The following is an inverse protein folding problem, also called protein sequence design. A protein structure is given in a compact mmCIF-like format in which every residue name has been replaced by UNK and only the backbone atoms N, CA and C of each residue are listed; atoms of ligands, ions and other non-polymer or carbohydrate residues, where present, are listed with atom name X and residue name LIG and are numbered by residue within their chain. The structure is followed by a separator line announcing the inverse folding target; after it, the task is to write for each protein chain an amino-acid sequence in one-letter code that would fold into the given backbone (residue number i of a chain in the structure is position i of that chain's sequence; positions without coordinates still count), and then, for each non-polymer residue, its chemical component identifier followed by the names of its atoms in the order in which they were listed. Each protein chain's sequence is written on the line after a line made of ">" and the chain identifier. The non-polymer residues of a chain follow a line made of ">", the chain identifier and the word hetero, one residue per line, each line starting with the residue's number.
data_IF_342286525142
#
_entry.id   IF_342286525142
#
_cell.length_a   1.000
_cell.length_b   1.000
_cell.length_c   1.000
_cell.angle_alpha   90.00
_cell.angle_beta   90.00
_cell.angle_gamma   90.00
#
_symmetry.space_group_name_H-M   'P 1'
#
loop_
_entity.id
_entity.type
_entity.pdbx_description
1 polymer ?
#
# COMPACT_ATOMS: atom_id res chain seq x y z
N UNK A 1 -12.56 5.79 -15.17
CA UNK A 1 -11.73 6.91 -14.34
C UNK A 1 -13.70 7.57 -15.17
N UNK A 2 -14.11 7.62 -15.39
CA UNK A 2 -15.17 8.52 -15.49
C UNK A 2 -16.44 8.42 -14.38
N UNK A 3 -16.51 7.60 -13.57
CA UNK A 3 -16.86 7.43 -11.74
C UNK A 3 -16.42 8.14 -10.80
N UNK A 4 -15.02 7.91 -11.49
CA UNK A 4 -14.41 9.18 -9.99
C UNK A 4 -14.45 10.63 -10.92
N UNK A 5 -14.50 11.20 -11.92
CA UNK A 5 -14.69 12.43 -12.02
C UNK A 5 -16.22 12.73 -12.10
N UNK A 6 -17.51 12.16 -11.73
CA UNK A 6 -18.78 12.18 -11.73
C UNK A 6 -19.13 12.22 -10.55
N UNK A 7 -18.15 11.69 -9.09
CA UNK A 7 -18.24 11.77 -8.53
C UNK A 7 -17.68 13.33 -7.69
N UNK A 8 -16.05 13.63 -8.19
CA UNK A 8 -15.57 14.99 -7.88
C UNK A 8 -17.08 16.07 -8.28
N UNK A 9 -17.40 15.63 -9.83
CA UNK A 9 -18.88 16.40 -9.86
C UNK A 9 -19.40 16.68 -9.09
N UNK A 10 -19.85 15.48 -8.67
CA UNK A 10 -20.79 15.90 -7.46
C UNK A 10 -20.63 16.55 -6.35
N UNK A 11 -19.91 17.03 -6.24
CA UNK A 11 -18.92 17.45 -4.72
C UNK A 11 -18.16 16.60 -3.80
N UNK A 12 -17.96 15.56 -3.82
CA UNK A 12 -17.56 14.52 -3.15
C UNK A 12 -15.85 14.46 -2.96
N UNK A 13 -14.86 14.29 -1.33
CA UNK A 13 -14.13 14.20 -1.82
C UNK A 13 -13.21 13.00 -2.38
N UNK A 14 -12.46 12.90 -2.85
CA UNK A 14 -12.33 11.37 -3.98
C UNK A 14 -10.44 11.39 -3.60
N UNK A 15 -10.05 10.33 -3.00
CA UNK A 15 -8.92 9.89 -2.62
C UNK A 15 -8.93 8.45 -3.25
N UNK A 16 -7.68 7.95 -3.95
CA UNK A 16 -7.12 6.81 -4.37
C UNK A 16 -6.30 6.14 -3.30
N UNK A 17 -6.61 4.32 -3.30
CA UNK A 17 -5.69 3.63 -2.84
C UNK A 17 -5.21 2.91 -3.28
N UNK A 18 -3.57 2.37 -3.78
CA UNK A 18 -3.39 2.36 -4.95
C UNK A 18 -1.91 1.50 -4.07
N UNK A 19 -2.57 0.05 -4.63
CA UNK A 19 -1.37 -1.01 -3.98
C UNK A 19 -0.45 -1.27 -5.42
N UNK A 20 0.79 -1.68 -4.84
CA UNK A 20 2.04 -1.72 -6.02
C UNK A 20 2.36 -3.48 -5.76
N UNK A 21 2.39 -3.93 -6.88
CA UNK A 21 3.13 -5.44 -6.71
C UNK A 21 4.05 -5.41 -7.71
N UNK A 22 5.12 -6.81 -7.46
CA UNK A 22 5.85 -6.91 -8.33
C UNK A 22 5.77 -6.78 -10.00
N UNK A 23 6.81 -5.96 -10.62
CA UNK A 23 5.99 -5.69 -11.87
C UNK A 23 5.79 -4.52 -12.62
N UNK A 24 5.06 -3.32 -10.77
CA UNK A 24 4.60 -2.32 -11.37
C UNK A 24 5.30 -1.65 -12.77
N UNK A 25 5.27 -1.40 -13.53
CA UNK A 25 5.92 0.03 -14.36
C UNK A 25 5.55 1.24 -13.64
N UNK A 26 7.02 1.77 -13.02
CA UNK A 26 7.05 3.17 -12.80
C UNK A 26 6.38 4.38 -13.49
N UNK A 27 6.56 4.10 -14.93
CA UNK A 27 6.19 5.16 -15.78
C UNK A 27 4.70 5.35 -15.98
N UNK A 28 4.13 4.06 -16.01
CA UNK A 28 2.61 3.74 -15.86
C UNK A 28 2.22 4.27 -15.15
N UNK A 29 2.78 4.09 -13.14
CA UNK A 29 2.46 4.63 -12.42
C UNK A 29 2.28 6.21 -12.08
N UNK A 30 3.51 6.32 -12.56
CA UNK A 30 3.35 8.15 -12.62
C UNK A 30 2.54 9.16 -13.64
N UNK A 31 1.98 8.57 -14.93
CA UNK A 31 0.92 8.80 -15.81
C UNK A 31 -0.66 8.60 -15.22
N UNK A 32 -0.38 7.61 -14.25
CA UNK A 32 -1.81 7.68 -13.25
C UNK A 32 -1.74 8.32 -12.44
N UNK A 33 -0.84 9.08 -11.66
CA UNK A 33 -0.92 10.24 -10.64
C UNK A 33 -0.87 11.62 -11.68
N UNK A 34 -0.47 11.59 -12.97
CA UNK A 34 -0.93 12.66 -13.83
C UNK A 34 -2.75 12.18 -14.07
N UNK A 35 -3.25 11.29 -14.60
CA UNK A 35 -4.60 11.16 -14.93
C UNK A 35 -5.26 11.04 -13.31
N UNK A 36 -5.20 11.07 -12.06
CA UNK A 36 -5.90 10.92 -10.66
C UNK A 36 -5.33 12.41 -10.77
N UNK A 37 -4.73 13.25 -10.46
CA UNK A 37 -4.88 14.98 -10.23
C UNK A 37 -5.78 15.84 -11.34
N UNK A 38 -5.22 15.14 -12.83
CA UNK A 38 -6.51 15.71 -13.76
C UNK A 38 -7.90 15.23 -13.97
N UNK A 39 -8.16 14.16 -13.00
CA UNK A 39 -9.64 13.87 -12.94
C UNK A 39 -10.26 14.88 -12.00
N UNK A 40 -9.65 15.43 -11.07
CA UNK A 40 -9.99 16.38 -9.23
C UNK A 40 -10.13 15.63 -7.91
N UNK A 41 -9.01 14.20 -8.19
CA UNK A 41 -8.61 13.50 -7.09
C UNK A 41 -7.97 14.11 -6.26
N UNK A 42 -8.83 14.42 -4.82
CA UNK A 42 -7.67 15.27 -3.91
C UNK A 42 -6.22 15.18 -3.73
N UNK A 43 -6.56 13.39 -3.37
CA UNK A 43 -4.98 13.12 -3.12
C UNK A 43 -4.67 11.47 -3.16
N UNK A 44 -3.65 10.58 -3.41
CA UNK A 44 -3.67 9.88 -3.63
C UNK A 44 -2.66 8.72 -2.45
N UNK A 45 -3.51 7.66 -2.23
CA UNK A 45 -2.27 6.96 -1.42
C UNK A 45 -2.09 5.47 -1.65
N UNK A 46 -0.44 5.27 -1.40
CA UNK A 46 0.27 4.64 -1.94
C UNK A 46 0.70 3.19 -0.89
N UNK A 47 0.79 1.94 -1.14
CA UNK A 47 1.18 0.89 -0.41
C UNK A 47 1.84 0.19 -1.64
N UNK A 48 3.34 -0.20 -0.93
CA UNK A 48 3.81 -1.83 -1.38
C UNK A 48 2.81 -3.00 -1.57
N UNK A 49 2.78 -3.59 -2.05
CA UNK A 49 1.86 -5.43 -2.09
C UNK A 49 2.56 -5.99 -0.64
N UNK A 50 1.88 -6.42 0.03
CA UNK A 50 2.32 -7.50 1.03
C UNK A 50 1.83 -9.06 0.74
N UNK A 51 2.92 -10.06 0.90
CA UNK A 51 2.70 -11.24 1.17
C UNK A 51 1.88 -11.45 2.47
N UNK A 52 0.70 -11.77 2.39
CA UNK A 52 0.25 -13.02 3.42
C UNK A 52 -0.26 -14.28 2.81
N UNK A 53 0.30 -15.34 3.77
CA UNK A 53 0.08 -16.61 3.47
C UNK A 53 -1.76 -16.98 2.54
N UNK A 54 -2.60 -16.07 2.66
CA UNK A 54 -4.24 -16.07 2.20
C UNK A 54 -3.55 -15.36 0.88
N UNK A 55 -3.00 -14.79 0.51
CA UNK A 55 -2.56 -14.16 -1.19
C UNK A 55 -3.18 -15.03 -2.10
N UNK A 56 -4.13 -15.10 -3.41
CA UNK A 56 -3.80 -15.80 -4.22
C UNK A 56 -2.79 -16.07 -4.69
N UNK A 57 -1.63 -15.17 -4.99
CA UNK A 57 -0.51 -14.98 -5.37
C UNK A 57 0.59 -14.56 -5.19
N UNK A 58 1.62 -15.56 -4.35
CA UNK A 58 2.47 -15.88 -4.07
C UNK A 58 3.72 -15.65 -4.30
N UNK A 59 3.80 -15.41 -5.93
CA UNK A 59 5.23 -14.87 -6.40
C UNK A 59 5.48 -13.91 -7.30
N UNK A 60 4.65 -12.93 -6.91
CA UNK A 60 4.85 -11.64 -7.51
C UNK A 60 5.11 -10.46 -6.43
N UNK A 61 5.87 -10.49 -5.56
CA UNK A 61 5.95 -9.82 -4.30
C UNK A 61 7.19 -9.24 -4.04
N UNK A 62 7.60 -7.72 -3.77
CA UNK A 62 8.84 -6.98 -3.46
C UNK A 62 9.54 -7.14 -2.73
N UNK A 63 10.42 -8.04 -2.59
CA UNK A 63 11.61 -8.00 -1.64
C UNK A 63 11.69 -5.92 -1.14
N UNK A 64 11.85 -5.80 -0.07
CA UNK A 64 12.40 -4.22 0.64
C UNK A 64 12.98 -3.81 -0.57
N UNK A 65 14.14 -4.01 -0.90
CA UNK A 65 15.12 -3.33 -1.56
C UNK A 65 14.22 -3.23 -2.85
N UNK A 66 13.53 -4.22 -3.49
CA UNK A 66 13.14 -3.86 -4.62
C UNK A 66 12.04 -2.91 -4.74
N UNK A 67 10.82 -2.71 -3.52
CA UNK A 67 10.09 -2.11 -3.21
C UNK A 67 10.96 -0.73 -2.68
N UNK A 68 11.96 -0.85 -2.50
CA UNK A 68 12.27 1.02 -2.35
C UNK A 68 12.86 1.21 -3.92
N UNK A 69 13.52 0.33 -4.72
CA UNK A 69 13.80 0.70 -6.22
C UNK A 69 12.84 1.14 -6.84
N UNK A 70 11.41 0.70 -6.64
CA UNK A 70 10.33 1.08 -6.84
C UNK A 70 9.79 2.51 -7.05
N UNK A 71 9.66 2.46 -5.57
CA UNK A 71 9.06 3.78 -5.10
C UNK A 71 10.54 5.42 -4.98
N UNK A 72 11.64 4.41 -5.26
CA UNK A 72 12.57 5.73 -5.84
C UNK A 72 12.07 6.32 -6.91
N UNK A 73 11.98 5.35 -7.70
CA UNK A 73 11.68 5.72 -9.19
C UNK A 73 10.49 6.40 -9.65
N UNK A 74 9.29 6.37 -8.40
CA UNK A 74 7.95 6.79 -8.90
C UNK A 74 8.09 8.51 -8.73
N UNK A 75 8.65 8.27 -6.80
CA UNK A 75 8.46 9.30 -6.20
C UNK A 75 9.94 10.75 -6.58
N UNK A 76 10.59 9.62 -6.46
CA UNK A 76 12.09 11.32 -7.16
C UNK A 76 11.55 11.99 -8.30
N UNK A 77 12.03 13.35 -8.55
CA UNK A 77 11.72 13.97 -9.05
C UNK A 77 10.35 14.61 -9.31
N UNK A 78 9.47 14.59 -8.33
CA UNK A 78 7.68 14.02 -8.33
C UNK A 78 7.37 15.62 -9.02
N UNK A 79 6.48 15.71 -9.26
CA UNK A 79 5.57 17.08 -9.95
C UNK A 79 4.84 17.62 -8.98
N UNK A 80 4.91 18.85 -8.65
CA UNK A 80 3.85 19.47 -8.27
C UNK A 80 3.14 19.61 -7.26
N UNK A 81 1.97 19.44 -8.35
CA UNK A 81 0.92 18.98 -8.92
C UNK A 81 0.79 17.48 -8.17
N UNK A 82 1.15 16.55 -7.53
CA UNK A 82 0.72 15.05 -7.18
C UNK A 82 0.31 15.66 -5.76
N UNK A 83 -0.50 14.75 -5.08
CA UNK A 83 -0.55 15.01 -4.08
C UNK A 83 -1.22 13.44 -3.14
N UNK A 84 -0.20 14.04 -2.15
CA UNK A 84 -0.46 12.26 -1.25
C UNK A 84 -1.13 12.76 0.20
N UNK A 85 -1.87 11.91 0.44
CA UNK A 85 -2.54 11.91 1.59
C UNK A 85 -1.91 11.03 2.92
N UNK A 86 -0.78 10.97 2.58
CA UNK A 86 0.41 10.18 3.47
C UNK A 86 1.60 11.07 3.80
N UNK A 87 2.41 10.71 5.10
CA UNK A 87 3.36 11.36 5.97
C UNK A 87 4.45 11.98 4.51
N UNK A 88 4.74 12.74 4.97
CA UNK A 88 6.17 13.10 3.93
C UNK A 88 7.43 12.05 4.25
N UNK A 89 7.09 11.53 5.48
CA UNK A 89 8.60 10.83 6.18
C UNK A 89 8.23 8.86 6.14
N UNK A 90 6.86 8.93 5.79
CA UNK A 90 6.56 7.92 5.42
C UNK A 90 6.82 7.74 3.73
N UNK A 91 6.77 8.16 2.89
CA UNK A 91 7.02 8.45 1.66
C UNK A 91 8.54 8.33 1.35
N UNK A 92 9.71 8.73 2.33
CA UNK A 92 10.89 8.69 2.70
C UNK A 92 11.41 7.30 2.91
N UNK A 93 10.58 6.67 3.98
CA UNK A 93 10.86 5.33 3.95
C UNK A 93 10.58 4.37 3.10
N UNK A 94 9.49 4.51 2.17
CA UNK A 94 9.13 3.91 1.10
C UNK A 94 9.99 3.72 -0.19
N UNK A 95 10.78 5.04 -0.10
CA UNK A 95 11.96 5.70 -1.27
C UNK A 95 13.11 5.20 -0.41
N UNK A 96 13.53 4.48 0.81
CA UNK A 96 14.71 3.85 1.22
C UNK A 96 15.43 5.05 2.17
N UNK A 97 15.24 6.58 2.04
CA UNK A 97 15.73 7.40 2.34
C UNK A 97 15.55 6.99 4.27
N UNK A 98 14.64 6.79 4.64
CA UNK A 98 14.53 6.37 6.43
C UNK A 98 14.62 4.70 6.67
N UNK A 99 14.87 4.45 8.06
CA UNK A 99 14.50 2.71 8.17
C UNK A 99 13.42 3.21 9.11
N UNK A 100 12.31 2.74 9.93
CA UNK A 100 11.81 2.86 10.73
C UNK A 100 11.17 1.42 11.12
N UNK A 101 10.75 0.99 12.00
CA UNK A 101 9.89 0.05 12.61
C UNK A 101 8.52 -0.12 12.56
N UNK A 102 7.90 -1.14 12.39
CA UNK A 102 6.57 -1.78 12.27
C UNK A 102 5.91 -1.19 13.81
N UNK A 103 4.69 -0.35 13.97
CA UNK A 103 4.22 0.21 15.19
C UNK A 103 3.02 -1.00 14.55
N UNK A 104 3.01 -2.38 14.85
CA UNK A 104 1.51 -3.24 14.70
C UNK A 104 0.60 -2.94 15.22
N UNK A 105 0.40 -2.01 16.67
CA UNK A 105 -0.17 -1.75 17.00
C UNK A 105 -1.19 -0.59 16.85
N UNK A 106 -0.49 0.39 15.58
CA UNK A 106 -1.20 2.25 15.31
C UNK A 106 -2.24 1.81 14.60
N UNK A 107 -2.49 0.61 13.93
CA UNK A 107 -4.16 0.62 12.95
C UNK A 107 -4.89 -0.65 13.48
N UNK A 108 -5.35 -0.84 14.53
CA UNK A 108 -5.65 -1.85 15.08
C UNK A 108 -7.20 -1.99 14.21
N UNK A 109 -7.66 -3.21 13.97
CA UNK A 109 -9.06 -3.38 13.32
C UNK A 109 -9.83 -4.48 13.63
N UNK A 110 -11.35 -3.68 13.67
CA UNK A 110 -12.36 -4.67 14.15
C UNK A 110 -13.64 -4.78 12.98
N UNK A 111 -13.71 -5.85 12.97
CA UNK A 111 -14.44 -6.65 12.35
C UNK A 111 -16.13 -7.63 12.32
N UNK A 112 -16.57 -7.88 11.88
CA UNK A 112 -17.82 -9.21 12.14
C UNK A 112 -17.42 -10.01 13.31
N UNK A 113 -15.90 -10.75 13.56
CA UNK A 113 -15.58 -11.55 14.78
C UNK A 113 -14.96 -11.02 15.43
N UNK A 114 -14.85 -9.71 15.67
CA UNK A 114 -14.24 -8.78 16.87
C UNK A 114 -12.77 -8.08 16.78
N UNK A 115 -12.09 -7.94 17.35
CA UNK A 115 -10.69 -7.08 17.24
C UNK A 115 -9.30 -7.80 16.56
N UNK A 116 -9.07 -7.70 15.47
CA UNK A 116 -8.38 -8.38 15.13
C UNK A 116 -6.79 -8.85 15.34
N UNK A 117 -6.11 -9.81 15.76
CA UNK A 117 -5.03 -10.12 16.19
C UNK A 117 -4.21 -10.04 14.83
N UNK A 118 -2.60 -10.16 14.79
CA UNK A 118 -2.44 -8.56 15.99
C UNK A 118 -2.25 -7.64 15.09
N UNK A 119 -2.62 -7.65 13.62
CA UNK A 119 -3.08 -6.60 12.40
C UNK A 119 -4.18 -6.96 11.57
N UNK A 120 -4.66 -6.05 10.54
CA UNK A 120 -5.35 -6.20 9.55
C UNK A 120 -4.98 -7.36 8.76
N UNK A 121 -3.68 -7.72 8.12
CA UNK A 121 -3.11 -8.80 7.37
C UNK A 121 -3.18 -10.12 8.16
N UNK A 122 -2.36 -10.75 9.43
CA UNK A 122 -2.11 -11.52 9.93
C UNK A 122 -2.82 -12.27 10.72
N UNK A 123 -3.86 -12.23 10.99
CA UNK A 123 -5.42 -12.56 11.34
C UNK A 123 -4.82 -13.72 12.11
N UNK A 124 -4.40 -13.86 13.33
CA UNK A 124 -4.06 -14.90 14.35
C UNK A 124 -4.94 -15.00 15.19
N UNK A 125 -6.24 -14.45 15.16
CA UNK A 125 -6.94 -14.31 16.29
C UNK A 125 -7.87 -13.11 16.68
N UNK A 126 -8.86 -13.17 17.22
CA UNK A 126 -9.62 -12.25 17.95
C UNK A 126 -9.72 -11.99 19.15
N UNK A 127 -10.19 -10.71 19.46
CA UNK A 127 -10.36 -9.90 20.60
C UNK A 127 -11.91 -9.66 20.89
N UNK A 128 -12.42 -10.03 22.15
CA UNK A 128 -13.60 -9.16 22.12
C UNK A 128 -14.12 -7.38 22.51
N UNK A 129 -12.99 -7.53 23.07
CA UNK A 129 -12.62 -5.79 23.27
C UNK A 129 -11.38 -5.07 23.23
N UNK A 130 -11.05 -3.91 22.62
CA UNK A 130 -9.97 -3.28 22.72
C UNK A 130 -9.11 -2.91 23.52
N UNK A 131 -9.36 -3.25 24.86
CA UNK A 131 -8.72 -3.51 26.18
C UNK A 131 -7.59 -4.95 25.99
N UNK A 132 -8.50 -5.84 25.79
CA UNK A 132 -7.94 -7.22 25.42
C UNK A 132 -7.08 -7.52 24.42
N UNK A 133 -7.51 -6.80 23.03
CA UNK A 133 -6.63 -6.88 21.83
C UNK A 133 -4.86 -6.42 22.03
N UNK A 134 -4.93 -4.93 23.00
CA UNK A 134 -3.65 -4.56 23.19
C UNK A 134 -3.42 -5.37 24.32
N UNK A 135 -3.86 -5.16 25.56
CA UNK A 135 -3.09 -5.94 26.80
C UNK A 135 -2.79 -7.54 26.26
N UNK A 136 -3.31 -8.40 25.51
CA UNK A 136 -3.02 -9.88 25.37
C UNK A 136 -2.32 -10.62 23.95
N UNK A 137 -2.38 -9.55 23.10
CA UNK A 137 -1.29 -9.58 22.00
C UNK A 137 0.41 -9.40 22.25
N UNK A 138 1.07 -10.15 21.79
CA UNK A 138 2.37 -10.22 21.86
C UNK A 138 2.83 -9.27 20.88
N UNK A 139 2.83 -7.93 21.14
CA UNK A 139 3.11 -7.04 20.09
C UNK A 139 4.59 -6.99 19.90
N UNK A 140 5.80 -7.78 20.71
CA UNK A 140 6.99 -7.52 20.56
C UNK A 140 7.49 -8.80 19.20
N UNK A 141 6.37 -9.75 19.24
CA UNK A 141 6.29 -11.04 18.38
C UNK A 141 6.22 -10.48 16.75
N UNK A 142 5.92 -9.20 16.19
CA UNK A 142 5.52 -8.75 15.39
C UNK A 142 6.34 -7.88 15.02
N UNK A 143 6.31 -7.29 13.33
CA UNK A 143 6.73 -6.28 12.37
C UNK A 143 8.89 -6.79 12.36
N UNK A 144 9.14 -5.89 11.41
CA UNK A 144 10.44 -6.49 10.48
C UNK A 144 11.78 -6.66 11.30
N UNK A 145 11.48 -6.18 12.63
CA UNK A 145 12.67 -6.64 13.50
C UNK A 145 12.72 -7.55 14.82
N UNK A 146 11.37 -8.26 14.42
CA UNK A 146 10.89 -9.23 15.72
C UNK A 146 11.25 -10.71 15.08
N UNK A 147 12.41 -11.00 14.15
CA UNK A 147 12.15 -12.29 13.14
C UNK A 147 10.99 -13.12 12.81
N UNK A 148 9.90 -12.30 12.77
CA UNK A 148 8.51 -13.33 11.93
C UNK A 148 8.66 -13.39 10.62
N UNK A 149 8.77 -14.75 10.19
CA UNK A 149 8.99 -14.72 8.66
C UNK A 149 7.86 -14.03 7.91
N UNK A 150 6.60 -13.81 8.26
CA UNK A 150 5.47 -13.09 7.69
C UNK A 150 5.58 -11.32 7.94
N UNK A 151 6.48 -11.24 8.71
CA UNK A 151 6.56 -9.63 8.74
C UNK A 151 8.17 -9.31 8.50
N UNK A 152 8.85 -10.09 8.12
CA UNK A 152 10.03 -9.91 7.33
C UNK A 152 10.23 -9.08 5.91
N UNK A 153 9.68 -8.73 5.05
CA UNK A 153 9.13 -7.73 3.94
C UNK A 153 7.81 -6.95 4.09
N UNK A 154 7.74 -7.35 5.02
CA UNK A 154 6.43 -5.97 5.14
C UNK A 154 6.89 -4.36 5.41
N UNK A 155 6.65 -3.51 4.65
CA UNK A 155 6.66 -2.13 4.19
C UNK A 155 5.26 -0.94 4.21
N UNK A 156 4.18 -2.04 4.51
CA UNK A 156 2.78 -1.39 4.24
C UNK A 156 3.08 -0.31 5.45
N UNK A 157 1.27 0.38 4.95
CA UNK A 157 0.93 1.68 5.58
C UNK A 157 1.04 1.61 6.76
N UNK A 158 -0.35 0.42 7.21
CA UNK A 158 -1.02 -0.09 8.77
C UNK A 158 0.37 0.10 9.53
N UNK A 159 1.17 -0.01 9.47
CA UNK A 159 2.27 -0.31 10.75
C UNK A 159 3.44 0.79 10.64
N UNK A 160 3.84 1.46 9.38
CA UNK A 160 4.66 2.46 9.40
C UNK A 160 4.46 3.95 9.13
N UNK A 161 3.12 4.31 8.92
CA UNK A 161 2.39 4.87 8.73
C UNK A 161 2.23 6.10 10.31
N UNK A 162 1.87 4.97 11.20
CA UNK A 162 1.85 5.37 12.45
C UNK A 162 2.98 6.11 12.97
N UNK A 163 4.04 5.02 12.63
CA UNK A 163 5.34 5.24 13.18
C UNK A 163 6.07 6.87 12.59
N UNK A 164 5.38 6.59 11.14
CA UNK A 164 6.28 7.68 10.79
C UNK A 164 5.46 9.35 10.94
N UNK A 165 4.27 9.07 11.34
CA UNK A 165 3.74 9.87 12.73
C UNK A 165 4.16 10.26 13.70
N UNK A 166 4.49 9.39 14.33
CA UNK A 166 4.70 9.31 16.18
C UNK A 166 6.23 10.13 15.51
N UNK A 167 6.95 9.84 14.54
CA UNK A 167 8.53 10.63 14.41
C UNK A 167 8.69 12.16 14.00
N UNK A 168 7.38 12.56 13.34
CA UNK A 168 7.04 13.89 12.91
C UNK A 168 6.71 14.70 13.87
N UNK A 169 5.60 14.25 14.99
CA UNK A 169 5.34 15.01 15.99
C UNK A 169 6.14 14.79 17.58
N UNK A 170 7.01 13.16 17.20
CA UNK A 170 7.72 13.10 19.02
C UNK A 170 9.13 14.09 18.90
N UNK A 171 9.29 14.69 17.95
CA UNK A 171 10.69 15.42 18.34
C UNK A 171 10.69 16.40 17.37
N UNK A 172 11.46 17.86 17.72
CA UNK A 172 11.49 19.01 17.00
C UNK A 172 12.15 18.90 15.76
N UNK A 173 13.28 18.11 16.27
CA UNK A 173 14.03 17.47 14.49
C UNK A 173 13.45 16.85 13.47
N UNK A 174 12.44 15.62 13.74
CA UNK A 174 10.84 15.00 13.13
C UNK A 174 10.47 15.92 12.16
N UNK A 175 9.91 16.52 13.21
CA UNK A 175 9.47 18.40 12.53
C UNK A 175 9.68 18.82 11.26
N UNK A 176 11.41 19.13 11.70
CA UNK A 176 11.93 20.00 10.93
C UNK A 176 11.87 19.37 9.73
N UNK A 177 12.05 17.56 9.70
CA UNK A 177 12.21 16.73 8.87
C UNK A 177 11.17 17.00 7.75
N UNK A 178 9.59 16.34 8.67
CA UNK A 178 8.72 16.75 7.82
C UNK A 178 8.25 17.99 6.49
N UNK A 179 8.62 18.91 7.75
CA UNK A 179 8.76 20.51 6.59
C UNK A 179 9.93 20.67 5.57
N UNK A 180 11.05 20.22 5.75
CA UNK A 180 11.76 19.68 4.27
C UNK A 180 11.36 18.82 3.76
N UNK A 181 11.36 17.68 3.75
CA UNK A 181 10.03 16.46 3.13
C UNK A 181 9.09 17.16 2.72
N UNK A 182 8.63 17.53 2.93
CA UNK A 182 7.22 17.91 2.31
C UNK A 182 7.04 19.17 0.93
N UNK A 183 8.34 20.33 1.00
CA UNK A 183 8.92 21.00 -0.08
C UNK A 183 9.62 20.39 -0.97
N UNK A 184 10.63 18.75 -0.30
CA UNK A 184 11.28 18.52 -1.41
C UNK A 184 10.72 17.85 -2.61
N UNK A 185 11.37 18.22 -4.14
CA UNK A 185 11.29 17.05 -4.86
C UNK A 185 11.73 15.89 -4.62
N UNK A 186 13.20 15.48 -3.99
CA UNK A 186 13.89 14.87 -4.42
C UNK A 186 14.37 14.77 -5.71
N UNK A 187 15.03 15.61 -6.04
CA UNK A 187 16.06 15.20 -7.41
C UNK A 187 17.19 14.03 -7.39
N UNK A 188 17.14 13.32 -8.26
CA UNK A 188 17.80 12.12 -8.52
C UNK A 188 18.29 11.60 -10.02
N UNK A 189 19.09 11.83 -10.17
CA UNK A 189 19.72 11.49 -11.71
C UNK A 189 19.35 9.83 -11.72
N UNK A 190 19.91 8.95 -10.74
CA UNK A 190 19.24 7.46 -11.17
C UNK A 190 18.16 6.83 -11.27
N UNK A 191 17.57 8.00 -10.25
CA UNK A 191 15.82 7.23 -10.27
C UNK A 191 15.30 7.66 -11.56
N UNK A 192 16.14 8.68 -12.11
CA UNK A 192 15.29 8.76 -13.49
C UNK A 192 15.82 7.50 -14.84
N UNK A 193 16.93 7.81 -14.54
CA UNK A 193 17.78 6.81 -15.52
C UNK A 193 17.27 5.55 -15.21
N UNK A 194 16.94 4.96 -14.41
CA UNK A 194 16.09 3.79 -13.82
C UNK A 194 14.18 3.72 -14.58
N UNK A 195 13.98 4.96 -15.07
CA UNK A 195 13.05 4.98 -15.77
C UNK A 195 12.72 4.26 -17.15
N UNK A 196 13.84 5.33 -17.94
CA UNK A 196 14.27 4.94 -18.96
C UNK A 196 14.90 3.71 -19.53
N UNK A 197 15.41 2.76 -18.33
CA UNK A 197 15.97 1.50 -18.24
C UNK A 197 14.36 0.76 -18.87
N UNK A 198 14.67 0.20 -20.39
CA UNK A 198 13.13 -1.06 -19.89
C UNK A 198 13.18 -1.95 -18.46
N UNK A 199 11.86 -1.13 -18.09
CA UNK A 199 11.27 -2.44 -16.58
C UNK A 199 11.06 -3.94 -17.66
N UNK A 200 11.81 -4.73 -18.26
CA UNK A 200 11.96 -6.19 -18.45
C UNK A 200 10.71 -6.42 -17.08
N UNK A 201 9.56 -6.52 -17.33
CA UNK A 201 8.82 -7.28 -16.24
C UNK A 201 9.57 -8.67 -16.53
N UNK A 202 9.92 -9.25 -15.44
CA UNK A 202 10.06 -10.96 -14.90
C UNK A 202 9.14 -11.57 -15.27
N UNK A 203 8.43 -11.40 -15.41
CA UNK A 203 7.13 -11.65 -15.69
C UNK A 203 5.90 -10.90 -16.26
N UNK A 204 5.62 -11.40 -17.18
CA UNK A 204 4.32 -11.10 -18.22
C UNK A 204 3.45 -10.13 -17.92
N UNK A 205 2.66 -9.24 -18.43
CA UNK A 205 1.84 -8.39 -18.22
C UNK A 205 0.28 -8.99 -17.57
N UNK A 206 0.18 -9.14 -16.38
CA UNK A 206 -1.09 -9.68 -16.42
C UNK A 206 -1.94 -8.18 -16.11
N UNK A 207 -3.10 -8.19 -16.48
CA UNK A 207 -3.63 -7.29 -16.65
C UNK A 207 -4.45 -7.10 -14.97
N UNK A 208 -4.87 -5.42 -14.50
CA UNK A 208 -5.01 -5.34 -13.67
C UNK A 208 -6.40 -6.17 -13.30
N UNK A 209 -6.13 -7.40 -12.06
CA UNK A 209 -6.89 -8.40 -11.32
C UNK A 209 -8.24 -7.75 -11.72
N UNK A 210 -9.24 -7.76 -12.34
CA UNK A 210 -10.63 -7.67 -12.26
C UNK A 210 -11.56 -8.66 -11.46
N UNK A 211 -11.84 -8.34 -10.48
CA UNK A 211 -12.62 -9.93 -10.04
C UNK A 211 -14.05 -9.67 -10.47
N UNK A 212 -13.78 -10.91 -11.56
CA UNK A 212 -15.22 -11.00 -12.69
C UNK A 212 -16.28 -11.36 -11.80
N UNK A 213 -17.25 -10.79 -11.66
CA UNK A 213 -18.40 -10.72 -10.69
C UNK A 213 -18.93 -12.22 -12.08
N UNK A 214 -18.72 -13.79 -11.69
CA UNK A 214 -18.99 -14.96 -12.56
C UNK A 214 -20.78 -14.92 -12.13
N UNK A 215 -21.46 -14.09 -13.17
CA UNK A 215 -23.25 -14.60 -12.77
C UNK A 215 -22.77 -16.18 -13.07
N UNK A 216 -23.33 -16.48 -12.58
CA UNK A 216 -23.78 -18.82 -12.56
C UNK A 216 -24.65 -18.57 -13.99
N UNK A 217 -24.19 -18.92 -15.02
CA UNK A 217 -25.19 -19.96 -15.89
C UNK A 217 -25.21 -21.02 -15.56
N UNK A 218 -26.68 -20.77 -15.41
CA UNK A 218 -27.52 -22.31 -15.15
C UNK A 218 -27.15 -23.57 -15.73
N UNK A 219 -26.44 -24.34 -15.73
CA UNK A 219 -26.69 -25.11 -16.59
C UNK A 219 -28.15 -26.49 -16.68
N UNK A 220 -28.38 -26.69 -18.23
CA UNK A 220 -29.72 -27.13 -18.15
C UNK A 220 -29.48 -28.48 -18.37
N UNK A 221 -31.14 -28.90 -17.24
CA UNK A 221 -31.30 -30.09 -16.98
C UNK A 221 -31.42 -31.04 -18.05
N UNK A 222 -30.58 -32.36 -17.85
CA UNK A 222 -30.74 -33.51 -18.35
C UNK A 222 -31.88 -34.31 -18.40
N UNK A 223 -33.07 -34.43 -19.34
CA UNK A 223 -33.82 -35.32 -18.87
C UNK A 223 -33.81 -36.56 -19.13
N UNK A 224 -33.68 -37.54 -17.88
CA UNK A 224 -33.85 -38.58 -17.75
C UNK A 224 -35.26 -39.32 -17.98
N UNK A 225 -35.59 -40.58 -18.68
CA UNK A 225 -36.81 -41.00 -19.64
C UNK A 225 -36.17 -42.37 -19.06
N UNK A 226 -37.12 -42.83 -17.95
CA UNK A 226 -37.75 -44.25 -17.63
C UNK A 226 -36.79 -45.62 -17.13
N UNK A 227 -36.71 -46.02 -16.20
CA UNK A 227 -37.42 -47.13 -15.63
C UNK A 227 -38.30 -46.81 -14.78
#
# INVERSE_FOLDING_TARGET
>A
VDAVREAVKAGFRVTTNTTLFDGADPNSVRAFFDEMMDAGVESMMLSPGYSYDKAPDQKHFLGRARTRRLFRAMLSNRKKNWRFNQSPLFLEYLMGRRNYNCTPWGMPTYNLFGWQKPCYLLQDGYAESYKELIGTTEWDSYGTQSGNPQCANCMVHCGYEPTSVDDTFGSLRGFIDTVKATFSLYPDKEALADLDREARPVYSYNPLVQIGTQASESAPVAEESRV
#
